data_IF_950738519117
#
_entry.id   IF_950738519117
#
_cell.length_a   1.000
_cell.length_b   1.000
_cell.length_c   1.000
_cell.angle_alpha   90.00
_cell.angle_beta   90.00
_cell.angle_gamma   90.00
#
_symmetry.space_group_name_H-M   'P 1'
#
loop_
_entity.id
_entity.type
_entity.pdbx_description
1 polymer ?
#
# COMPACT_ATOMS: atom_id res chain seq x y z
N UNK A 1 -19.92 -28.40 -70.78
CA UNK A 1 -18.56 -27.66 -70.38
C UNK A 1 -18.61 -27.71 -69.11
N UNK A 2 -17.88 -28.83 -68.19
CA UNK A 2 -17.69 -28.25 -66.98
C UNK A 2 -16.54 -27.29 -66.78
N UNK A 3 -15.93 -26.95 -66.34
CA UNK A 3 -15.18 -25.44 -66.10
C UNK A 3 -14.53 -26.16 -64.80
N UNK A 4 -13.08 -27.25 -64.53
CA UNK A 4 -12.74 -27.34 -63.41
C UNK A 4 -12.30 -26.28 -62.58
N UNK A 5 -12.61 -26.53 -60.95
CA UNK A 5 -12.38 -25.52 -60.40
C UNK A 5 -10.88 -25.71 -59.77
N UNK A 6 -9.85 -26.67 -60.33
CA UNK A 6 -8.72 -26.40 -60.02
C UNK A 6 -7.23 -25.95 -60.40
N UNK A 7 -7.76 -24.87 -61.45
CA UNK A 7 -6.73 -24.10 -61.71
C UNK A 7 -6.28 -22.24 -60.93
N UNK A 8 -7.08 -22.21 -59.49
CA UNK A 8 -6.92 -21.11 -59.13
C UNK A 8 -5.80 -21.29 -57.79
N UNK A 9 -5.32 -22.14 -57.69
CA UNK A 9 -4.83 -22.62 -56.75
C UNK A 9 -3.03 -22.25 -56.67
N UNK A 10 -2.94 -21.79 -57.76
CA UNK A 10 -1.34 -21.67 -58.41
C UNK A 10 -0.40 -20.45 -58.69
N UNK A 11 -1.30 -19.67 -57.80
CA UNK A 11 -0.47 -18.41 -57.49
C UNK A 11 0.02 -17.92 -56.09
N UNK A 12 1.89 -17.44 -56.69
CA UNK A 12 2.67 -18.06 -55.12
C UNK A 12 1.31 -17.72 -53.79
N UNK A 13 1.63 -18.11 -52.59
CA UNK A 13 1.04 -18.35 -51.44
C UNK A 13 1.90 -17.42 -51.13
N UNK A 14 2.13 -15.81 -50.62
CA UNK A 14 2.74 -14.77 -50.50
C UNK A 14 3.32 -15.41 -48.98
N UNK A 15 4.49 -15.55 -49.13
CA UNK A 15 5.55 -15.76 -47.74
C UNK A 15 5.20 -14.79 -46.82
N UNK A 16 4.53 -14.78 -46.08
CA UNK A 16 4.36 -14.14 -45.12
C UNK A 16 4.86 -14.40 -43.70
N UNK A 17 5.88 -12.98 -44.27
CA UNK A 17 7.25 -12.98 -43.13
C UNK A 17 6.16 -12.93 -41.65
N UNK A 18 5.96 -13.69 -40.73
CA UNK A 18 5.19 -14.18 -39.58
C UNK A 18 5.53 -13.00 -38.15
N UNK A 19 7.31 -12.71 -38.08
CA UNK A 19 7.41 -11.76 -37.73
C UNK A 19 8.46 -10.22 -38.27
N UNK A 20 7.68 -9.48 -38.09
CA UNK A 20 8.52 -8.21 -39.14
C UNK A 20 8.25 -7.21 -37.32
N UNK A 21 9.45 -6.50 -37.88
CA UNK A 21 9.38 -5.13 -36.09
C UNK A 21 8.63 -4.28 -36.81
N UNK A 22 8.09 -3.55 -35.71
CA UNK A 22 7.46 -2.01 -36.35
C UNK A 22 8.32 -1.35 -37.36
N UNK A 23 8.95 -1.06 -36.99
CA UNK A 23 10.34 -0.49 -38.17
C UNK A 23 9.69 -0.97 -39.75
N UNK A 24 9.66 -2.64 -39.95
CA UNK A 24 10.07 -2.89 -41.23
C UNK A 24 8.32 -2.75 -41.94
N UNK A 25 7.75 -2.07 -40.52
CA UNK A 25 5.94 -1.84 -41.43
C UNK A 25 6.25 -0.48 -41.89
N UNK A 26 6.60 0.65 -41.49
CA UNK A 26 6.52 1.81 -42.11
C UNK A 26 7.40 2.08 -43.03
N UNK A 27 7.36 2.86 -43.99
CA UNK A 27 7.57 3.22 -45.31
C UNK A 27 7.75 4.66 -45.58
N UNK A 28 8.48 5.11 -46.46
CA UNK A 28 8.06 6.85 -47.07
C UNK A 28 6.87 7.26 -47.58
N UNK A 29 6.43 6.12 -47.95
CA UNK A 29 4.60 6.08 -48.34
C UNK A 29 3.77 5.87 -46.54
N UNK A 30 3.93 5.78 -45.71
CA UNK A 30 3.31 5.51 -44.93
C UNK A 30 3.64 4.00 -43.86
N UNK A 31 2.38 3.46 -43.51
CA UNK A 31 2.54 2.41 -42.59
C UNK A 31 1.51 1.25 -43.79
N UNK A 32 2.40 0.15 -43.72
CA UNK A 32 2.35 -0.67 -44.35
C UNK A 32 1.48 -1.79 -43.35
N UNK A 33 0.01 -2.16 -44.28
CA UNK A 33 -0.28 -3.23 -43.15
C UNK A 33 -0.58 -4.51 -44.03
N UNK A 34 0.18 -5.62 -43.39
CA UNK A 34 -0.08 -6.89 -43.82
C UNK A 34 -1.10 -7.79 -42.70
N UNK A 35 -2.17 -7.50 -42.82
CA UNK A 35 -2.86 -8.32 -42.08
C UNK A 35 -3.59 -10.11 -42.49
N UNK A 36 -3.07 -10.91 -41.93
CA UNK A 36 -2.69 -12.67 -42.15
C UNK A 36 -4.33 -12.64 -42.56
N UNK A 37 -5.56 -11.86 -42.54
CA UNK A 37 -7.24 -12.61 -42.96
C UNK A 37 -7.81 -11.08 -43.16
N UNK A 38 -9.05 -11.07 -43.61
CA UNK A 38 -9.65 -10.34 -43.23
C UNK A 38 -10.60 -10.51 -41.96
N UNK A 39 -10.92 -8.89 -42.14
CA UNK A 39 -11.73 -8.58 -40.04
C UNK A 39 -13.09 -8.65 -40.58
N UNK A 40 -14.02 -9.69 -39.67
CA UNK A 40 -15.31 -9.38 -39.26
C UNK A 40 -15.74 -8.09 -39.22
N UNK A 41 -16.62 -7.78 -39.83
CA UNK A 41 -17.90 -5.96 -39.66
C UNK A 41 -17.38 -5.45 -38.11
N UNK A 42 -17.69 -6.35 -37.06
CA UNK A 42 -17.69 -6.23 -35.58
C UNK A 42 -16.19 -5.77 -35.33
N UNK A 43 -15.29 -5.94 -35.95
CA UNK A 43 -13.65 -5.97 -35.91
C UNK A 43 -13.33 -4.58 -36.60
N UNK A 44 -14.00 -3.97 -37.30
CA UNK A 44 -14.07 -2.77 -38.56
C UNK A 44 -13.81 -1.75 -36.97
N UNK A 45 -14.60 -1.50 -36.50
CA UNK A 45 -14.52 0.08 -35.07
C UNK A 45 -12.93 -0.07 -34.73
N UNK A 46 -12.83 -1.43 -33.84
CA UNK A 46 -11.15 -1.25 -33.34
C UNK A 46 -9.62 -1.29 -33.91
N UNK A 47 -10.34 -1.73 -35.56
CA UNK A 47 -8.99 -2.03 -36.53
C UNK A 47 -8.98 -0.25 -36.77
N UNK A 48 -10.04 0.73 -37.48
CA UNK A 48 -10.04 1.99 -37.13
C UNK A 48 -9.47 3.01 -36.56
N UNK A 49 -9.77 2.56 -34.97
CA UNK A 49 -9.06 2.94 -33.80
C UNK A 49 -7.60 2.78 -34.09
N UNK A 50 -7.07 1.24 -33.92
CA UNK A 50 -6.16 0.89 -34.05
C UNK A 50 -5.09 1.90 -34.96
N UNK A 51 -5.83 1.88 -36.83
CA UNK A 51 -5.39 2.76 -37.34
C UNK A 51 -4.90 4.14 -37.30
N UNK A 52 -6.04 4.75 -36.50
CA UNK A 52 -6.22 6.06 -36.12
C UNK A 52 -4.95 6.66 -35.23
N UNK A 53 -4.45 5.55 -34.35
CA UNK A 53 -3.84 5.90 -33.34
C UNK A 53 -2.25 5.65 -33.79
N UNK A 54 -1.95 4.78 -34.63
CA UNK A 54 -0.62 4.46 -34.95
C UNK A 54 -0.55 5.76 -36.21
N UNK A 55 -1.19 6.22 -37.19
CA UNK A 55 -1.22 7.17 -37.58
C UNK A 55 -0.70 8.48 -37.39
N UNK A 56 -0.79 8.49 -35.59
CA UNK A 56 -0.59 9.76 -35.36
C UNK A 56 0.71 9.73 -34.98
N UNK A 57 1.35 8.73 -35.13
CA UNK A 57 3.00 8.71 -34.92
C UNK A 57 3.48 8.73 -36.41
N UNK A 58 4.16 9.70 -36.96
CA UNK A 58 4.99 10.04 -38.09
C UNK A 58 5.88 9.41 -38.45
N UNK A 59 6.77 9.30 -37.73
CA UNK A 59 8.72 9.39 -37.81
C UNK A 59 8.93 8.11 -36.66
N UNK A 60 9.46 7.30 -37.54
CA UNK A 60 10.79 6.40 -36.46
C UNK A 60 11.64 6.95 -36.34
N UNK A 61 11.99 6.77 -35.73
CA UNK A 61 13.64 7.09 -35.85
C UNK A 61 14.49 6.01 -36.17
N UNK A 62 15.82 6.33 -35.81
CA UNK A 62 16.94 4.85 -36.55
C UNK A 62 17.41 3.76 -35.50
N UNK A 63 16.61 4.71 -34.15
CA UNK A 63 18.14 4.52 -32.46
C UNK A 63 17.22 3.36 -32.34
N UNK A 64 17.87 2.49 -31.64
CA UNK A 64 17.08 1.26 -31.18
C UNK A 64 15.89 1.73 -29.97
N UNK A 65 15.20 0.42 -29.77
CA UNK A 65 14.05 1.10 -28.94
C UNK A 65 14.55 0.99 -27.15
N UNK A 66 14.12 2.49 -26.91
CA UNK A 66 14.25 2.30 -25.22
C UNK A 66 13.01 2.37 -24.29
N UNK A 67 12.92 1.63 -23.19
CA UNK A 67 11.81 1.82 -22.38
C UNK A 67 11.99 2.78 -21.81
N UNK A 68 11.01 4.09 -21.72
CA UNK A 68 10.83 4.89 -21.09
C UNK A 68 9.79 4.88 -20.06
N UNK A 69 9.60 5.32 -18.76
CA UNK A 69 9.06 5.30 -17.54
C UNK A 69 8.07 6.54 -17.49
N UNK A 70 7.16 6.66 -18.46
CA UNK A 70 6.03 7.67 -17.84
C UNK A 70 5.41 8.16 -16.33
N UNK A 71 6.24 7.70 -15.16
CA UNK A 71 6.30 8.01 -13.66
C UNK A 71 7.11 8.72 -13.25
N UNK A 72 8.06 9.25 -13.79
CA UNK A 72 8.62 10.56 -13.48
C UNK A 72 9.17 11.43 -14.74
N UNK A 73 9.78 12.78 -14.57
CA UNK A 73 9.82 13.37 -15.73
C UNK A 73 10.98 13.13 -15.99
N UNK A 74 12.03 12.68 -15.89
CA UNK A 74 13.51 11.62 -15.90
C UNK A 74 13.20 10.58 -17.37
N UNK A 75 11.99 10.04 -17.01
CA UNK A 75 11.60 8.94 -18.06
C UNK A 75 12.55 7.73 -17.74
N UNK A 76 13.52 7.49 -16.69
CA UNK A 76 14.06 6.39 -15.64
C UNK A 76 13.49 5.86 -14.45
N UNK A 77 12.97 4.48 -14.81
CA UNK A 77 12.45 3.65 -13.67
C UNK A 77 13.15 3.59 -12.65
N UNK A 78 12.35 4.18 -11.28
CA UNK A 78 12.81 3.57 -10.20
C UNK A 78 12.10 3.25 -9.16
N UNK A 79 12.29 2.16 -8.33
CA UNK A 79 11.44 0.63 -7.39
C UNK A 79 10.97 2.32 -6.63
N UNK A 80 11.20 2.79 -5.94
CA UNK A 80 10.93 3.96 -4.89
C UNK A 80 9.95 4.80 -5.39
N UNK A 81 9.67 5.66 -6.58
CA UNK A 81 9.46 6.38 -7.22
C UNK A 81 7.43 5.41 -8.02
N UNK A 82 8.33 4.59 -8.69
CA UNK A 82 7.04 3.51 -8.60
C UNK A 82 6.10 3.20 -8.05
N UNK A 83 6.59 2.71 -6.19
CA UNK A 83 6.25 2.26 -5.60
C UNK A 83 5.44 3.35 -5.08
N UNK A 84 6.31 4.94 -4.91
CA UNK A 84 5.40 6.15 -4.31
C UNK A 84 3.75 6.18 -5.16
N UNK A 85 4.25 6.33 -6.66
CA UNK A 85 3.04 6.29 -7.44
C UNK A 85 1.74 5.43 -7.31
N UNK A 86 2.53 3.70 -7.14
CA UNK A 86 1.11 3.18 -6.72
C UNK A 86 0.72 3.21 -5.84
N UNK A 87 1.22 3.49 -4.16
CA UNK A 87 0.87 4.35 -3.20
C UNK A 87 0.84 5.59 -2.76
N UNK A 88 0.82 6.10 -3.90
CA UNK A 88 -0.10 7.62 -3.64
C UNK A 88 -1.60 7.72 -3.54
N UNK A 89 -2.31 6.71 -3.43
CA UNK A 89 -3.62 6.66 -3.38
C UNK A 89 -4.19 5.72 -1.94
N UNK A 90 -2.94 5.15 -1.13
CA UNK A 90 -2.92 5.42 0.46
C UNK A 90 -2.22 6.53 0.87
N UNK A 91 -3.87 7.52 1.12
CA UNK A 91 -3.36 8.29 2.19
C UNK A 91 -2.31 7.59 3.47
N UNK A 92 -1.82 8.94 3.95
CA UNK A 92 -1.31 8.28 5.55
C UNK A 92 -2.59 8.80 6.24
N UNK A 93 -3.20 7.54 6.71
CA UNK A 93 -4.13 7.48 7.47
C UNK A 93 -3.43 7.79 8.33
N UNK A 94 -4.24 8.27 9.36
CA UNK A 94 -4.13 8.25 11.25
C UNK A 94 -3.50 7.41 11.38
N UNK A 95 -3.00 6.44 11.10
CA UNK A 95 -2.55 4.96 11.32
C UNK A 95 -1.15 5.27 12.52
N UNK A 96 -1.09 4.27 13.34
CA UNK A 96 -0.24 4.77 14.06
C UNK A 96 0.82 3.99 14.45
N UNK A 97 1.46 3.92 12.75
CA UNK A 97 2.75 3.05 12.51
C UNK A 97 4.42 3.68 13.71
N UNK A 98 4.50 5.07 13.63
CA UNK A 98 5.29 5.78 14.69
C UNK A 98 5.49 4.77 15.94
N UNK A 99 4.22 4.85 16.10
CA UNK A 99 3.76 4.25 17.38
C UNK A 99 4.27 2.82 17.86
N UNK A 100 3.95 1.86 16.88
CA UNK A 100 4.42 0.63 16.38
C UNK A 100 5.44 0.53 16.71
N UNK A 101 6.48 1.00 15.71
CA UNK A 101 7.47 0.26 15.05
C UNK A 101 8.69 1.19 15.34
N UNK A 102 8.59 2.37 15.54
CA UNK A 102 10.00 3.20 16.24
C UNK A 102 9.75 3.65 17.77
N UNK A 103 9.29 2.83 18.72
CA UNK A 103 8.65 2.63 19.80
C UNK A 103 10.47 1.35 20.42
N UNK A 104 10.85 1.69 21.69
CA UNK A 104 11.73 0.78 22.12
C UNK A 104 11.34 -0.42 23.05
N UNK A 105 10.42 -0.90 22.00
CA UNK A 105 9.77 -2.42 22.54
C UNK A 105 10.43 -3.58 21.28
N UNK A 106 10.51 -5.29 22.13
CA UNK A 106 10.24 -6.07 21.59
C UNK A 106 9.72 -6.79 20.47
N UNK A 107 10.84 -6.78 19.24
CA UNK A 107 9.56 -6.84 18.04
C UNK A 107 8.20 -8.03 18.38
N UNK A 108 8.65 -8.44 19.00
CA UNK A 108 7.10 -9.62 19.43
C UNK A 108 5.89 -8.83 19.86
N UNK A 109 6.29 -7.45 21.00
CA UNK A 109 5.38 -6.96 21.43
C UNK A 109 5.06 -5.86 20.09
N UNK A 110 5.70 -5.05 19.13
CA UNK A 110 5.30 -4.50 18.19
C UNK A 110 4.52 -5.16 17.24
N UNK A 111 4.91 -6.52 16.74
CA UNK A 111 3.83 -7.26 15.86
C UNK A 111 2.13 -7.23 16.77
N UNK A 112 2.60 -7.98 18.23
CA UNK A 112 1.13 -7.96 18.48
C UNK A 112 0.66 -6.71 18.97
N UNK A 113 0.64 -5.15 19.03
CA UNK A 113 0.04 -4.37 18.56
C UNK A 113 -0.47 -3.89 17.47
N UNK A 114 0.77 -4.23 16.37
CA UNK A 114 0.24 -3.63 15.23
C UNK A 114 -1.10 -4.98 14.89
N UNK A 115 -1.32 -6.01 15.46
CA UNK A 115 -2.38 -6.84 15.54
C UNK A 115 -3.99 -6.42 15.41
N UNK A 116 -3.35 -6.08 17.04
CA UNK A 116 -4.57 -4.97 17.68
C UNK A 116 -4.56 -4.17 17.26
N UNK A 117 -4.12 -2.64 16.47
CA UNK A 117 -4.38 -1.91 15.78
C UNK A 117 -5.61 -1.79 14.69
N UNK A 118 -5.11 -3.48 14.19
CA UNK A 118 -5.90 -3.96 12.90
C UNK A 118 -6.92 -4.71 13.12
N UNK A 119 -7.13 -4.55 14.59
CA UNK A 119 -8.62 -5.20 14.61
C UNK A 119 -8.45 -6.46 14.54
N UNK A 120 -7.16 -7.75 14.67
CA UNK A 120 -7.11 -8.66 13.71
C UNK A 120 -6.87 -9.51 14.86
N UNK A 121 -6.58 -9.71 16.19
CA UNK A 121 -6.37 -10.72 17.27
C UNK A 121 -7.54 -11.91 17.25
N UNK A 122 -6.76 -12.85 17.84
CA UNK A 122 -7.88 -14.26 17.73
C UNK A 122 -8.68 -13.87 18.90
N UNK A 123 -9.74 -12.82 18.71
CA UNK A 123 -10.46 -12.59 19.97
C UNK A 123 -12.27 -13.56 19.40
N UNK A 124 -12.74 -13.47 19.75
CA UNK A 124 -13.87 -14.33 19.65
C UNK A 124 -14.97 -14.21 18.74
N UNK A 125 -15.27 -12.59 18.52
CA UNK A 125 -16.00 -11.92 17.59
C UNK A 125 -15.26 -12.37 16.05
N UNK A 126 -13.57 -12.32 16.04
CA UNK A 126 -12.90 -12.15 14.62
C UNK A 126 -12.92 -13.73 14.56
N UNK A 127 -13.10 -14.63 15.74
CA UNK A 127 -13.12 -16.26 14.73
C UNK A 127 -14.01 -16.66 14.29
N UNK A 128 -15.38 -15.30 15.16
CA UNK A 128 -17.17 -15.75 14.42
C UNK A 128 -17.31 -15.26 12.96
N UNK A 129 -16.35 -14.01 12.74
CA UNK A 129 -16.24 -13.53 11.69
C UNK A 129 -15.10 -14.48 10.33
N UNK A 130 -14.60 -15.18 10.74
CA UNK A 130 -13.86 -16.18 9.90
C UNK A 130 -14.84 -17.94 10.12
N UNK A 131 -16.16 -17.78 10.64
CA UNK A 131 -16.80 -18.57 10.46
C UNK A 131 -16.64 -20.07 11.75
N UNK A 132 -16.09 -19.71 12.76
CA UNK A 132 -16.22 -20.44 13.76
C UNK A 132 -17.24 -19.88 14.67
N UNK A 133 -18.09 -21.57 14.88
CA UNK A 133 -19.34 -20.81 15.87
C UNK A 133 -18.88 -20.74 17.38
N UNK A 134 -19.15 -20.00 17.76
CA UNK A 134 -18.47 -19.65 19.74
C UNK A 134 -19.93 -19.20 20.06
N UNK A 135 -19.63 -18.39 21.64
CA UNK A 135 -20.08 -17.78 22.39
C UNK A 135 -19.03 -16.34 22.24
N UNK A 136 -20.03 -15.30 21.75
CA UNK A 136 -19.86 -13.94 21.79
C UNK A 136 -19.85 -13.87 23.55
N UNK A 137 -18.83 -14.06 24.06
CA UNK A 137 -18.67 -13.31 25.84
C UNK A 137 -17.29 -13.37 26.11
N UNK A 138 -16.93 -12.59 26.68
CA UNK A 138 -15.36 -12.03 27.30
C UNK A 138 -14.88 -13.13 28.31
N UNK A 139 -14.22 -14.01 28.05
CA UNK A 139 -13.71 -15.23 29.14
C UNK A 139 -13.33 -14.18 30.57
N UNK A 140 -12.91 -13.07 30.30
CA UNK A 140 -12.11 -12.39 32.18
C UNK A 140 -13.26 -11.71 32.27
N UNK A 141 -14.44 -11.02 31.80
CA UNK A 141 -15.19 -10.52 32.65
C UNK A 141 -16.61 -11.06 32.73
N UNK A 142 -17.36 -12.30 31.65
CA UNK A 142 -18.27 -12.84 31.64
C UNK A 142 -19.94 -11.81 31.25
N UNK A 143 -18.85 -10.66 31.01
CA UNK A 143 -20.11 -9.66 30.94
C UNK A 143 -20.92 -9.02 29.88
N UNK A 144 -20.14 -8.71 28.78
CA UNK A 144 -20.10 -8.09 27.30
C UNK A 144 -19.20 -9.40 26.65
N UNK A 145 -19.50 -9.04 25.35
CA UNK A 145 -19.01 -9.64 23.52
C UNK A 145 -17.52 -9.15 23.97
N UNK A 146 -16.47 -10.57 23.47
CA UNK A 146 -15.06 -10.75 23.43
C UNK A 146 -15.10 -10.00 21.97
N UNK A 147 -14.86 -8.46 22.34
CA UNK A 147 -14.25 -7.56 20.51
C UNK A 147 -12.86 -7.06 21.73
N UNK A 148 -11.98 -6.88 20.48
CA UNK A 148 -10.53 -6.59 20.66
C UNK A 148 -10.88 -5.22 21.83
N UNK A 149 -11.37 -4.12 21.21
CA UNK A 149 -11.41 -3.10 22.17
C UNK A 149 -12.15 -3.50 23.62
N UNK A 150 -13.00 -4.48 23.56
CA UNK A 150 -13.41 -5.04 25.38
C UNK A 150 -12.36 -5.35 25.58
N UNK A 151 -11.40 -6.59 25.26
CA UNK A 151 -11.02 -7.37 25.58
C UNK A 151 -9.58 -6.75 26.17
N UNK A 152 -9.38 -5.48 25.39
CA UNK A 152 -8.14 -4.51 25.71
C UNK A 152 -8.14 -3.23 26.55
N UNK A 153 -9.20 -2.98 26.36
CA UNK A 153 -9.60 -1.33 26.82
C UNK A 153 -10.74 -1.28 27.77
N UNK A 154 -11.83 -1.90 27.67
CA UNK A 154 -13.55 -1.85 28.52
C UNK A 154 -13.68 -2.99 29.65
N UNK A 155 -12.78 -4.05 28.98
CA UNK A 155 -12.84 -4.97 30.20
C UNK A 155 -12.91 -4.88 31.19
N UNK A 156 -13.24 -5.20 32.72
CA UNK A 156 -13.66 -4.80 33.89
C UNK A 156 -12.23 -5.25 34.47
N UNK A 157 -11.89 -6.31 33.82
CA UNK A 157 -10.66 -6.63 34.53
C UNK A 157 -9.41 -5.87 33.80
N UNK A 158 -8.93 -5.67 32.65
CA UNK A 158 -8.32 -4.86 32.03
C UNK A 158 -8.34 -3.43 32.31
N UNK A 159 -9.56 -3.15 32.45
CA UNK A 159 -9.58 -1.75 33.17
C UNK A 159 -8.98 -1.01 34.75
N UNK A 160 -9.34 -2.21 35.36
CA UNK A 160 -8.38 -2.42 36.74
C UNK A 160 -6.86 -2.22 36.23
N UNK A 161 -6.35 -3.23 35.50
CA UNK A 161 -4.87 -2.74 35.45
C UNK A 161 -4.56 -1.93 34.69
N UNK A 162 -5.16 -1.33 34.02
CA UNK A 162 -4.84 0.16 33.65
C UNK A 162 -4.67 0.95 34.69
N UNK A 163 -6.17 0.86 35.68
CA UNK A 163 -5.95 2.21 36.70
C UNK A 163 -4.40 1.92 37.49
N UNK A 164 -4.90 0.77 37.90
CA UNK A 164 -3.16 0.07 38.64
C UNK A 164 -1.97 0.69 37.90
N UNK A 165 -1.75 0.72 36.77
CA UNK A 165 -0.54 0.84 35.82
C UNK A 165 -0.38 2.85 35.97
N UNK A 166 -1.40 2.94 35.84
CA UNK A 166 -1.60 4.74 35.34
C UNK A 166 -1.57 4.84 36.79
N UNK A 167 -2.05 5.12 37.63
CA UNK A 167 -2.00 5.32 39.41
C UNK A 167 -0.55 5.75 39.69
N UNK A 168 0.39 3.72 39.44
CA UNK A 168 1.59 4.06 39.63
C UNK A 168 2.50 4.56 38.86
N UNK A 169 1.87 5.07 38.06
CA UNK A 169 2.70 6.25 36.93
C UNK A 169 2.17 7.33 36.86
N UNK A 170 1.58 7.95 37.80
CA UNK A 170 0.77 9.63 38.22
C UNK A 170 -0.01 9.80 36.72
N UNK A 171 -0.34 8.51 36.00
CA UNK A 171 -0.98 9.07 34.35
C UNK A 171 -2.43 9.41 35.04
N UNK A 172 -3.10 10.50 34.98
CA UNK A 172 -4.48 10.61 34.73
C UNK A 172 -5.38 10.39 33.11
N UNK A 173 -5.40 9.50 32.88
CA UNK A 173 -5.86 9.11 31.12
C UNK A 173 -7.25 8.59 31.66
N UNK A 174 -7.83 9.31 29.90
CA UNK A 174 -9.09 8.80 29.16
C UNK A 174 -9.26 7.46 28.54
N UNK A 175 -9.89 6.49 28.77
CA UNK A 175 -9.76 5.18 27.98
C UNK A 175 -10.54 5.43 26.74
N UNK A 176 -10.22 5.88 25.78
CA UNK A 176 -10.50 5.86 24.23
C UNK A 176 -11.50 4.60 23.77
N UNK A 177 -12.65 4.65 22.85
CA UNK A 177 -13.26 3.76 22.44
C UNK A 177 -12.68 3.14 21.59
N UNK A 178 -11.32 3.31 21.07
CA UNK A 178 -10.52 2.19 20.18
C UNK A 178 -9.04 2.11 20.40
N UNK A 179 -8.64 1.20 20.23
CA UNK A 179 -7.47 0.87 19.91
C UNK A 179 -6.08 1.77 19.44
N UNK A 180 -6.55 1.99 18.28
CA UNK A 180 -5.97 3.24 17.61
C UNK A 180 -5.73 4.36 18.02
N UNK A 181 -7.39 4.54 18.76
CA UNK A 181 -7.05 6.21 19.33
C UNK A 181 -6.17 6.34 20.41
N UNK A 182 -6.74 4.94 21.51
CA UNK A 182 -5.72 4.69 22.32
C UNK A 182 -4.40 5.21 22.09
N UNK A 183 -3.71 4.26 21.13
CA UNK A 183 -2.69 4.36 20.54
C UNK A 183 -1.46 5.88 20.10
N UNK A 184 -2.62 6.68 19.38
CA UNK A 184 -2.30 8.24 19.26
C UNK A 184 -2.41 9.14 20.38
N UNK A 185 -3.23 8.79 21.30
CA UNK A 185 -3.57 9.38 22.19
C UNK A 185 -2.44 9.27 23.40
N UNK A 186 -1.48 7.94 23.78
CA UNK A 186 -0.14 8.02 23.89
C UNK A 186 0.81 8.58 23.67
N UNK A 187 0.87 8.85 22.57
CA UNK A 187 1.84 10.13 21.80
C UNK A 187 1.93 11.18 22.23
N UNK A 188 1.02 11.57 22.26
CA UNK A 188 0.74 13.26 22.69
C UNK A 188 1.00 13.32 24.17
N UNK A 189 0.65 12.29 25.17
CA UNK A 189 0.37 12.34 26.52
C UNK A 189 2.39 12.05 26.77
N UNK A 190 3.06 11.21 25.72
CA UNK A 190 4.33 11.08 26.01
C UNK A 190 5.12 12.53 25.92
N UNK A 191 4.94 13.27 24.38
CA UNK A 191 5.21 14.45 24.44
C UNK A 191 5.34 15.50 24.72
N UNK A 192 4.33 15.51 26.03
CA UNK A 192 3.95 16.12 26.87
C UNK A 192 4.77 16.34 28.36
N UNK A 193 5.15 14.67 28.53
CA UNK A 193 5.79 14.19 29.44
C UNK A 193 7.08 14.44 29.18
N UNK A 194 7.72 14.60 27.87
CA UNK A 194 9.22 15.16 27.89
C UNK A 194 9.02 16.22 28.01
N UNK A 195 8.17 17.38 27.80
CA UNK A 195 8.33 18.78 27.41
C UNK A 195 8.28 19.30 28.96
N UNK A 196 7.76 18.40 29.96
CA UNK A 196 8.06 19.15 31.57
C UNK A 196 9.01 18.58 31.75
N UNK A 197 9.38 17.59 31.58
CA UNK A 197 11.48 16.82 31.91
C UNK A 197 12.19 18.16 31.25
N UNK A 198 12.24 18.83 30.01
CA UNK A 198 13.10 19.74 29.75
C UNK A 198 12.92 21.26 30.34
N UNK A 199 11.57 21.38 30.38
CA UNK A 199 11.81 22.57 31.07
C UNK A 199 11.20 22.78 32.65
N UNK A 200 12.21 21.49 33.77
CA UNK A 200 12.43 21.56 34.50
C UNK A 200 13.27 22.26 35.18
N UNK A 201 13.61 23.36 36.18
CA UNK A 201 14.86 24.03 36.34
C UNK A 201 15.63 23.23 37.41
N UNK A 202 15.99 22.04 37.38
CA UNK A 202 17.07 21.17 37.84
C UNK A 202 18.15 20.94 37.05
N UNK A 203 18.21 21.43 36.07
CA UNK A 203 19.14 21.33 35.05
C UNK A 203 20.41 22.26 35.13
N UNK A 204 20.14 23.61 35.68
CA UNK A 204 20.88 24.77 35.84
C UNK A 204 21.86 24.69 36.85
N UNK A 205 21.59 23.56 37.47
CA UNK A 205 22.24 24.07 38.76
C UNK A 205 23.79 22.95 39.09
N UNK A 206 24.26 22.53 37.83
CA UNK A 206 25.15 21.51 37.92
C UNK A 206 26.41 22.24 37.29
N UNK A 207 26.64 23.26 36.75
CA UNK A 207 27.54 23.62 35.88
C UNK A 207 28.34 24.64 36.73
N UNK A 208 27.90 25.12 38.22
CA UNK A 208 28.17 26.01 38.84
C UNK A 208 29.40 25.78 40.40
N UNK A 209 29.86 24.63 40.49
CA UNK A 209 30.65 24.11 41.29
C UNK A 209 32.22 22.94 40.90
N UNK A 210 32.90 23.50 39.62
CA UNK A 210 33.76 23.63 39.21
C UNK A 210 34.75 24.50 39.22
N UNK A 211 35.07 25.31 39.99
CA UNK A 211 35.91 26.93 39.78
C UNK A 211 36.19 27.69 41.10
N UNK A 212 37.10 26.88 41.94
CA UNK A 212 37.96 27.50 43.27
C UNK A 212 38.77 26.41 43.16
N UNK A 213 40.13 26.69 42.39
CA UNK A 213 41.62 25.72 42.92
C UNK A 213 42.44 26.05 42.00
N UNK A 214 43.03 27.41 42.06
CA UNK A 214 44.02 27.63 42.19
C UNK A 214 44.74 28.93 41.33
#
# INVERSE_FOLDING_TARGET
>A
MEINQRDLWNEPKCFFKIKSSIAELWTKEGWRYNFRRQFYDWEIPRMADFINKIEQFGELGADEDELQWKGDEKNTYKVSKAYMKMNHNLQPSNWPWKNIWKTKMPHKVACFVWLLAKEAMLTQENLMKRGIILCLRCFLCREQAETVNHLFLHCRITRQLWRLFLNHRGITWSILGKITEALTSWEQAGLLAKKQVEDSPSKHLVDNMEGEGF
#
